data_IF_559130896498
#
_entry.id   IF_559130896498
#
_cell.length_a   1.000
_cell.length_b   1.000
_cell.length_c   1.000
_cell.angle_alpha   90.00
_cell.angle_beta   90.00
_cell.angle_gamma   90.00
#
_symmetry.space_group_name_H-M   'P 1'
#
loop_
_entity.id
_entity.type
_entity.pdbx_description
1 polymer ?
#
# COMPACT_ATOMS: atom_id res chain seq x y z
N UNK A 1 -47.95 -8.84 -19.47
CA UNK A 1 -47.23 -7.58 -20.26
C UNK A 1 -46.33 -6.93 -19.05
N UNK A 2 -46.84 -6.52 -17.93
CA UNK A 2 -46.39 -5.82 -16.84
C UNK A 2 -45.00 -6.15 -16.22
N UNK A 3 -45.46 -7.81 -15.65
CA UNK A 3 -43.90 -8.49 -15.10
C UNK A 3 -42.58 -8.91 -15.94
N UNK A 4 -43.18 -8.75 -17.12
CA UNK A 4 -41.66 -9.47 -18.13
C UNK A 4 -41.07 -7.29 -18.49
N UNK A 5 -41.59 -6.25 -18.19
CA UNK A 5 -41.44 -4.50 -18.22
C UNK A 5 -40.70 -4.92 -16.58
N UNK A 6 -41.38 -5.29 -15.61
CA UNK A 6 -40.54 -4.87 -14.26
C UNK A 6 -39.33 -5.90 -14.07
N UNK A 7 -39.23 -6.67 -14.92
CA UNK A 7 -38.14 -7.91 -14.81
C UNK A 7 -36.79 -6.95 -16.12
N UNK A 8 -37.46 -6.47 -17.25
CA UNK A 8 -36.16 -6.00 -17.96
C UNK A 8 -35.69 -4.74 -17.24
N UNK A 9 -36.77 -3.89 -16.17
CA UNK A 9 -36.26 -2.61 -15.92
C UNK A 9 -35.02 -2.95 -14.71
N UNK A 10 -35.31 -4.27 -14.25
CA UNK A 10 -34.19 -4.37 -12.94
C UNK A 10 -32.84 -5.02 -13.69
N UNK A 11 -33.03 -6.14 -14.80
CA UNK A 11 -31.84 -6.40 -15.52
C UNK A 11 -30.74 -5.16 -16.46
N UNK A 12 -31.98 -3.79 -16.42
CA UNK A 12 -31.14 -2.97 -16.95
C UNK A 12 -30.36 -2.11 -16.04
N UNK A 13 -31.28 -1.62 -15.11
CA UNK A 13 -30.42 -1.58 -13.52
C UNK A 13 -29.64 -1.86 -12.65
N UNK A 14 -29.35 -3.56 -13.18
CA UNK A 14 -28.35 -3.89 -12.15
C UNK A 14 -27.24 -4.04 -13.86
N UNK A 15 -27.42 -3.99 -14.99
CA UNK A 15 -26.25 -3.96 -15.77
C UNK A 15 -25.35 -2.70 -15.67
N UNK A 16 -26.49 -1.39 -15.78
CA UNK A 16 -26.13 -0.21 -15.02
C UNK A 16 -25.05 -0.29 -14.29
N UNK A 17 -25.55 -0.47 -13.25
CA UNK A 17 -25.02 -0.86 -11.65
C UNK A 17 -23.38 -1.79 -11.82
N UNK A 18 -23.56 -2.50 -12.90
CA UNK A 18 -22.26 -3.20 -12.64
C UNK A 18 -21.52 -2.57 -13.84
N UNK A 19 -22.12 -1.80 -14.98
CA UNK A 19 -21.03 -0.98 -15.56
C UNK A 19 -20.17 0.29 -15.38
N UNK A 20 -21.17 0.68 -14.37
CA UNK A 20 -20.85 2.18 -14.42
C UNK A 20 -19.95 1.79 -12.28
N UNK A 21 -19.99 0.60 -12.28
CA UNK A 21 -19.30 0.71 -10.46
C UNK A 21 -17.87 1.16 -10.68
N UNK A 22 -17.31 0.41 -11.51
CA UNK A 22 -16.00 0.49 -11.50
C UNK A 22 -15.07 2.11 -11.77
N UNK A 23 -16.13 2.54 -13.27
CA UNK A 23 -15.68 4.47 -13.86
C UNK A 23 -16.16 4.62 -12.47
N UNK A 24 -17.10 4.62 -12.04
CA UNK A 24 -17.71 5.39 -10.45
C UNK A 24 -16.55 5.21 -9.42
N UNK A 25 -16.18 4.23 -8.77
CA UNK A 25 -15.56 4.13 -8.00
C UNK A 25 -13.72 4.73 -8.02
N UNK A 26 -13.40 4.10 -9.65
CA UNK A 26 -12.15 5.36 -10.06
C UNK A 26 -11.91 6.69 -10.20
N UNK A 27 -13.08 7.50 -10.22
CA UNK A 27 -13.73 8.76 -9.91
C UNK A 27 -13.54 9.06 -8.57
N UNK A 28 -14.19 8.32 -7.60
CA UNK A 28 -14.55 8.70 -6.06
C UNK A 28 -13.50 8.52 -5.44
N UNK A 29 -12.14 7.91 -5.92
CA UNK A 29 -11.40 7.59 -5.40
C UNK A 29 -9.92 7.72 -5.36
N UNK A 30 -9.05 8.53 -5.20
CA UNK A 30 -8.05 9.06 -5.80
C UNK A 30 -6.82 7.51 -5.87
N UNK A 31 -6.85 6.84 -4.76
CA UNK A 31 -6.31 5.13 -4.79
C UNK A 31 -7.85 4.16 -4.95
N UNK A 32 -7.18 3.42 -6.02
CA UNK A 32 -8.42 2.54 -6.05
C UNK A 32 -7.36 0.84 -6.68
N UNK A 33 -7.11 0.11 -5.74
CA UNK A 33 -6.79 -1.19 -6.20
C UNK A 33 -7.23 -2.31 -5.91
N UNK A 34 -8.60 -1.99 -5.67
CA UNK A 34 -9.03 -3.35 -5.56
C UNK A 34 -9.77 -3.86 -7.33
N UNK A 35 -9.17 -5.03 -6.99
CA UNK A 35 -9.76 -6.54 -8.63
C UNK A 35 -8.32 -5.65 -9.62
N UNK A 36 -7.34 -4.76 -9.16
CA UNK A 36 -6.34 -4.28 -10.35
C UNK A 36 -4.62 -4.37 -10.26
N UNK A 37 -4.37 -5.67 -11.67
CA UNK A 37 -3.25 -5.91 -11.41
C UNK A 37 -2.62 -6.90 -10.39
N UNK A 38 -1.06 -7.60 -10.99
CA UNK A 38 -0.19 -8.52 -9.93
C UNK A 38 -0.29 -7.87 -8.63
N UNK A 39 0.18 -8.58 -7.96
CA UNK A 39 0.11 -8.58 -5.95
C UNK A 39 1.76 -8.94 -6.12
N UNK A 40 2.07 -7.65 -4.73
CA UNK A 40 3.29 -8.42 -4.01
C UNK A 40 2.62 -8.88 -2.96
N UNK A 41 3.11 -10.45 -3.08
CA UNK A 41 2.62 -10.70 -1.53
C UNK A 41 4.05 -11.12 -0.21
N UNK A 42 3.51 -10.24 0.62
CA UNK A 42 4.79 -10.20 1.73
C UNK A 42 4.47 -11.10 2.49
N UNK A 43 5.36 -12.44 2.95
CA UNK A 43 5.30 -12.90 4.18
C UNK A 43 6.71 -13.38 5.11
N UNK A 44 6.08 -13.65 6.26
CA UNK A 44 7.51 -13.98 6.95
C UNK A 44 7.01 -14.24 8.46
N UNK A 45 8.19 -14.45 9.29
CA UNK A 45 7.33 -15.37 10.84
C UNK A 45 8.10 -14.27 11.22
N UNK A 46 7.19 -13.80 12.63
CA UNK A 46 8.10 -12.85 13.79
C UNK A 46 8.09 -13.46 14.66
N UNK A 47 9.41 -13.22 15.47
CA UNK A 47 9.61 -13.54 16.64
C UNK A 47 8.73 -13.57 18.05
N UNK A 48 8.98 -13.94 19.24
CA UNK A 48 7.92 -14.03 20.05
C UNK A 48 8.12 -12.39 20.53
N UNK A 49 7.27 -11.31 21.18
CA UNK A 49 7.48 -10.33 21.62
C UNK A 49 7.58 -8.96 20.74
N UNK A 50 7.02 -9.62 19.44
CA UNK A 50 6.63 -9.07 18.12
C UNK A 50 5.78 -8.77 17.38
N UNK A 51 5.50 -7.34 16.18
CA UNK A 51 4.25 -7.43 15.73
C UNK A 51 4.79 -7.30 14.36
N UNK A 52 4.33 -7.99 13.23
CA UNK A 52 4.93 -7.30 11.74
C UNK A 52 4.22 -5.88 11.95
N UNK A 53 5.00 -5.32 10.83
CA UNK A 53 4.03 -3.95 10.13
C UNK A 53 4.59 -3.83 8.67
N UNK A 54 3.97 -3.75 7.92
CA UNK A 54 3.45 -3.78 6.84
C UNK A 54 2.94 -2.54 5.74
N UNK A 55 3.85 -1.79 4.91
CA UNK A 55 3.08 -0.33 4.69
C UNK A 55 4.01 -0.48 3.02
N UNK A 56 3.41 0.21 2.24
CA UNK A 56 3.38 0.55 0.83
C UNK A 56 3.27 2.09 0.54
N UNK A 57 4.74 2.74 -0.03
CA UNK A 57 4.62 3.99 -0.80
C UNK A 57 4.22 4.06 -2.03
N UNK A 58 3.50 4.56 -2.70
CA UNK A 58 3.14 5.03 -4.27
C UNK A 58 3.24 6.32 -4.61
N UNK A 59 3.65 6.55 -5.89
CA UNK A 59 4.08 7.47 -6.26
C UNK A 59 3.02 8.46 -7.61
N UNK A 60 2.41 9.19 -7.61
CA UNK A 60 1.89 9.64 -8.36
C UNK A 60 3.15 10.72 -9.53
N UNK A 61 2.57 10.82 -10.92
CA UNK A 61 3.19 11.48 -11.71
C UNK A 61 2.10 12.21 -12.31
N UNK A 62 0.64 11.95 -11.89
CA UNK A 62 -0.42 12.43 -12.62
C UNK A 62 -1.08 13.72 -11.75
N UNK A 63 -1.44 12.88 -10.48
CA UNK A 63 -1.71 14.12 -9.35
C UNK A 63 -0.39 14.44 -8.91
N UNK A 64 -0.08 16.11 -9.06
CA UNK A 64 1.15 16.75 -8.72
C UNK A 64 0.46 17.31 -7.14
N UNK A 65 1.66 17.77 -6.25
CA UNK A 65 1.55 18.62 -5.53
C UNK A 65 2.83 19.94 -5.44
N UNK A 66 2.48 21.04 -4.94
CA UNK A 66 3.12 22.22 -5.24
C UNK A 66 4.63 22.56 -3.96
N UNK A 67 5.99 22.54 -4.24
CA UNK A 67 6.35 22.42 -3.24
C UNK A 67 7.32 23.92 -3.77
N UNK A 68 7.63 24.78 -2.99
CA UNK A 68 8.54 25.99 -3.26
C UNK A 68 10.10 25.68 -3.16
N UNK A 69 10.69 26.49 -4.45
CA UNK A 69 11.95 25.98 -4.49
C UNK A 69 12.86 27.06 -3.52
N UNK A 70 14.10 26.93 -3.35
CA UNK A 70 15.15 27.90 -2.82
C UNK A 70 14.66 29.21 -3.34
N UNK A 71 14.13 29.70 -3.84
CA UNK A 71 13.40 30.89 -4.46
C UNK A 71 12.63 31.34 -4.41
N UNK A 72 11.67 30.71 -3.31
CA UNK A 72 10.09 31.29 -2.82
C UNK A 72 9.57 30.83 -4.10
N UNK A 73 9.51 30.00 -5.54
CA UNK A 73 9.08 30.05 -6.67
C UNK A 73 8.04 28.47 -6.43
N UNK A 74 7.00 28.68 -6.57
CA UNK A 74 6.06 27.45 -6.60
C UNK A 74 6.53 26.28 -7.80
N UNK A 75 6.81 25.43 -7.71
CA UNK A 75 7.23 24.17 -8.93
C UNK A 75 6.26 23.02 -8.29
N UNK A 76 5.87 22.50 -9.23
CA UNK A 76 4.75 20.93 -9.03
C UNK A 76 6.01 19.89 -9.33
N UNK A 77 5.57 19.31 -8.17
CA UNK A 77 6.69 17.57 -7.99
C UNK A 77 5.15 16.62 -7.84
N UNK A 78 6.27 15.25 -7.58
CA UNK A 78 5.29 14.13 -7.92
C UNK A 78 4.66 14.26 -6.50
N UNK A 79 3.52 13.60 -6.09
CA UNK A 79 2.66 13.43 -4.75
C UNK A 79 2.67 11.59 -4.70
N UNK A 80 2.77 11.57 -3.01
CA UNK A 80 2.78 10.00 -2.71
C UNK A 80 1.68 9.75 -2.13
N UNK A 81 1.68 8.29 -1.79
CA UNK A 81 0.28 8.10 -0.80
C UNK A 81 1.04 6.84 -0.32
N UNK A 82 0.50 6.44 1.10
CA UNK A 82 0.92 5.44 1.69
C UNK A 82 -0.40 4.39 2.00
N UNK A 83 -0.23 3.13 2.05
CA UNK A 83 -1.12 2.06 2.29
C UNK A 83 -0.45 1.72 3.75
N UNK A 84 -1.04 1.15 4.84
CA UNK A 84 -0.78 0.46 5.78
C UNK A 84 -1.72 -1.01 5.33
N UNK A 85 -1.59 -1.96 5.00
CA UNK A 85 -2.69 -2.94 4.96
C UNK A 85 -2.71 -3.53 6.91
N UNK A 86 -3.29 -3.75 7.69
CA UNK A 86 -3.94 -4.74 8.98
C UNK A 86 -3.02 -5.27 8.91
N UNK A 87 -1.98 -6.35 9.36
CA UNK A 87 -1.40 -7.52 9.51
C UNK A 87 -1.53 -7.95 10.73
N UNK A 88 -1.56 -9.31 10.89
CA UNK A 88 -1.31 -9.86 12.25
C UNK A 88 -0.87 -11.10 11.65
N UNK A 89 0.16 -11.13 12.73
CA UNK A 89 0.59 -12.82 13.23
C UNK A 89 0.01 -14.06 13.88
N UNK A 90 0.00 -15.18 12.90
CA UNK A 90 -0.63 -16.38 13.81
C UNK A 90 0.60 -16.43 15.21
N UNK A 91 -0.45 -16.32 16.92
CA UNK A 91 0.20 -16.17 17.54
C UNK A 91 1.15 -17.53 18.13
N UNK A 92 0.79 -18.69 17.42
CA UNK A 92 1.50 -19.75 17.74
C UNK A 92 2.97 -19.88 17.13
N UNK A 93 2.56 -19.74 15.67
CA UNK A 93 3.76 -19.90 14.64
C UNK A 93 4.48 -18.72 14.72
N UNK A 94 3.84 -17.24 14.49
CA UNK A 94 4.31 -16.10 14.31
C UNK A 94 4.62 -15.81 12.69
N UNK A 95 3.57 -17.19 12.37
CA UNK A 95 3.61 -16.10 10.54
C UNK A 95 2.66 -15.64 10.18
N UNK A 96 3.05 -14.08 9.41
CA UNK A 96 2.00 -13.39 8.68
C UNK A 96 2.16 -13.30 7.31
N UNK A 97 1.49 -12.94 6.69
CA UNK A 97 1.26 -12.95 4.68
C UNK A 97 0.42 -11.53 5.02
N UNK A 98 0.25 -10.69 3.76
CA UNK A 98 -0.51 -9.88 3.43
C UNK A 98 -0.03 -9.49 1.99
N UNK A 99 -1.27 -9.02 0.96
CA UNK A 99 -0.94 -8.74 -0.44
C UNK A 99 -0.78 -6.71 -0.77
N UNK A 100 -0.02 -6.63 -1.31
CA UNK A 100 0.09 -5.57 -1.62
C UNK A 100 0.50 -5.25 -3.08
N UNK A 101 -0.75 -4.50 -3.37
CA UNK A 101 -1.07 -4.13 -5.07
C UNK A 101 -0.02 -3.63 -5.93
N UNK A 102 0.68 -4.11 -6.55
CA UNK A 102 1.51 -3.22 -7.72
C UNK A 102 1.05 -1.92 -8.14
N UNK A 103 -0.25 -2.06 -8.47
CA UNK A 103 -0.76 -0.33 -8.99
C UNK A 103 -1.98 -0.24 -8.10
N UNK A 104 -1.35 1.09 -7.13
CA UNK A 104 -2.30 1.94 -6.52
C UNK A 104 -3.82 2.37 -7.73
N UNK A 105 -3.33 2.32 -8.81
CA UNK A 105 -4.90 3.09 -9.78
C UNK A 105 -5.63 4.10 -9.84
N UNK A 106 -6.63 4.21 -9.90
CA UNK A 106 -7.42 5.48 -9.67
C UNK A 106 -7.09 6.12 -10.47
N UNK A 107 -7.52 7.92 -10.60
CA UNK A 107 -7.29 8.82 -11.57
C UNK A 107 -5.76 9.68 -11.69
N UNK A 108 -5.31 8.90 -10.00
CA UNK A 108 -3.46 9.70 -10.29
C UNK A 108 -2.96 8.34 -10.13
N UNK A 109 -3.47 7.78 -11.03
CA UNK A 109 -2.16 6.56 -11.20
C UNK A 109 -1.00 6.35 -10.84
N UNK A 110 -1.73 5.43 -9.52
CA UNK A 110 -0.26 5.09 -8.48
C UNK A 110 0.47 4.29 -8.55
N UNK A 111 1.39 4.31 -8.64
CA UNK A 111 2.62 2.95 -9.13
C UNK A 111 3.59 3.14 -7.64
N UNK A 112 3.41 1.83 -7.18
CA UNK A 112 4.17 1.32 -5.88
C UNK A 112 5.57 1.81 -6.24
N UNK A 113 6.49 2.33 -5.15
CA UNK A 113 7.36 2.98 -5.52
C UNK A 113 8.54 2.21 -4.06
N UNK A 114 7.56 2.27 -3.06
CA UNK A 114 8.64 1.09 -1.58
C UNK A 114 7.61 0.62 -1.19
N UNK A 115 8.21 -0.85 -0.89
CA UNK A 115 7.63 -1.94 -0.06
C UNK A 115 8.11 -1.67 1.35
N UNK A 116 7.43 -1.68 2.38
CA UNK A 116 8.73 -1.89 3.67
C UNK A 116 7.73 -3.09 4.58
N UNK A 117 8.35 -3.84 5.67
CA UNK A 117 7.71 -5.04 6.38
C UNK A 117 9.14 -4.62 7.52
N UNK A 118 8.45 -4.25 8.19
CA UNK A 118 9.65 -4.44 9.50
C UNK A 118 8.79 -4.96 11.02
N UNK A 119 9.19 -5.48 12.07
CA UNK A 119 9.04 -5.95 13.30
C UNK A 119 9.20 -4.65 14.51
N UNK A 120 8.20 -4.76 15.48
CA UNK A 120 7.88 -4.07 16.07
C UNK A 120 7.77 -4.42 17.61
N UNK A 121 9.01 -4.29 18.70
CA UNK A 121 8.47 -4.97 19.79
C UNK A 121 6.95 -4.39 20.51
N UNK A 122 6.55 -5.32 20.83
CA UNK A 122 4.99 -5.52 21.39
C UNK A 122 5.38 -5.68 23.02
N UNK A 123 6.49 -6.23 23.27
CA UNK A 123 6.77 -5.94 24.78
C UNK A 123 8.58 -5.87 25.02
N UNK A 124 9.26 -5.86 25.85
CA UNK A 124 10.36 -5.77 26.17
C UNK A 124 10.79 -5.60 27.59
N UNK A 125 10.10 -5.92 28.23
CA UNK A 125 9.97 -6.20 29.99
C UNK A 125 10.99 -6.87 30.32
N UNK A 126 11.19 -7.98 29.50
CA UNK A 126 11.95 -9.13 29.14
C UNK A 126 13.52 -8.96 29.53
N UNK A 127 13.48 -7.85 28.69
CA UNK A 127 15.30 -7.47 29.06
C UNK A 127 15.41 -5.86 29.58
N UNK A 128 14.45 -5.08 29.85
CA UNK A 128 15.12 -4.22 30.80
C UNK A 128 13.72 -3.77 31.48
N UNK A 129 13.66 -3.53 32.81
CA UNK A 129 12.53 -3.21 33.75
C UNK A 129 11.92 -1.77 33.36
N UNK A 130 10.73 -1.33 33.28
CA UNK A 130 9.95 -0.35 32.84
C UNK A 130 10.50 0.45 31.99
N UNK A 131 10.70 -0.89 30.43
CA UNK A 131 11.38 0.06 29.39
C UNK A 131 9.95 -0.24 28.64
N UNK A 132 10.22 0.99 27.82
CA UNK A 132 8.83 1.01 26.40
C UNK A 132 9.43 1.00 25.58
N UNK A 133 8.76 0.46 24.27
CA UNK A 133 9.83 0.08 22.85
C UNK A 133 9.22 1.17 21.83
N UNK A 134 10.68 1.77 21.39
CA UNK A 134 10.54 2.96 20.34
C UNK A 134 10.14 2.80 19.44
N UNK A 135 10.56 1.25 18.81
CA UNK A 135 10.37 0.75 17.17
C UNK A 135 10.50 -0.38 17.02
N UNK A 136 10.97 -0.77 15.72
CA UNK A 136 10.99 -1.98 15.22
C UNK A 136 12.74 -2.08 14.24
N UNK A 137 12.91 -3.29 13.52
CA UNK A 137 13.96 -3.08 12.25
C UNK A 137 13.15 -4.06 11.13
N UNK A 138 13.41 -3.45 10.00
CA UNK A 138 12.94 -4.02 8.98
C UNK A 138 13.81 -3.70 7.63
N UNK A 139 13.08 -4.25 6.22
CA UNK A 139 13.82 -4.45 5.16
C UNK A 139 12.71 -3.17 4.49
N UNK A 140 13.33 -2.54 3.41
CA UNK A 140 12.73 -1.61 2.80
C UNK A 140 13.36 -2.16 1.31
N UNK A 141 11.78 -2.88 0.64
CA UNK A 141 12.24 -3.05 -1.00
C UNK A 141 12.04 -1.43 -2.09
N UNK A 142 12.71 -1.37 -2.13
CA UNK A 142 12.80 -0.14 -3.75
C UNK A 142 12.61 -0.68 -5.16
N UNK A 143 11.20 -0.11 -5.51
CA UNK A 143 10.71 -0.47 -6.76
C UNK A 143 10.54 0.60 -7.82
N UNK A 144 10.33 0.10 -8.88
CA UNK A 144 10.18 1.22 -10.38
C UNK A 144 11.13 2.07 -10.47
N UNK A 145 12.73 1.95 -9.88
CA UNK A 145 13.48 2.67 -9.85
C UNK A 145 13.23 3.86 -9.11
N UNK A 146 13.02 3.55 -8.14
CA UNK A 146 12.62 4.10 -6.60
C UNK A 146 14.40 4.64 -6.24
N UNK A 147 15.21 5.64 -6.06
CA UNK A 147 16.16 6.62 -5.29
C UNK A 147 15.97 5.55 -3.90
N UNK A 148 17.59 5.11 -3.46
CA UNK A 148 17.27 4.96 -2.34
C UNK A 148 17.70 6.16 -1.41
N UNK A 149 17.18 6.36 -0.09
CA UNK A 149 17.47 7.82 0.41
C UNK A 149 18.17 7.35 1.53
N UNK A 150 18.52 6.17 1.84
CA UNK A 150 19.58 5.90 3.06
C UNK A 150 20.74 5.52 3.15
N UNK A 151 21.62 5.77 3.27
CA UNK A 151 23.08 5.15 2.99
C UNK A 151 23.29 4.08 4.01
N UNK A 152 22.48 4.39 5.17
CA UNK A 152 22.59 3.31 6.23
C UNK A 152 22.14 1.70 5.92
N UNK A 153 21.14 1.66 4.99
CA UNK A 153 20.58 0.10 4.74
C UNK A 153 21.63 -0.54 3.55
N UNK A 154 21.79 -1.41 4.53
CA UNK A 154 22.51 -2.74 3.77
C UNK A 154 21.99 -3.52 2.87
N UNK A 155 22.16 -2.87 1.14
CA UNK A 155 21.96 -3.30 0.00
C UNK A 155 22.24 -4.84 0.04
N UNK A 156 20.76 -5.67 -0.17
CA UNK A 156 20.58 -7.09 -0.58
C UNK A 156 19.69 -7.19 -1.71
N UNK A 157 20.80 -6.76 -2.55
CA UNK A 157 20.61 -6.48 -4.23
C UNK A 157 19.63 -7.64 -4.60
N UNK A 158 18.49 -7.99 -4.79
CA UNK A 158 17.51 -8.20 -6.13
C UNK A 158 17.03 -6.93 -6.76
N UNK A 159 17.62 -6.50 -7.47
CA UNK A 159 16.74 -5.70 -8.42
C UNK A 159 15.33 -6.45 -8.98
N UNK A 160 14.15 -5.78 -8.65
CA UNK A 160 13.14 -6.60 -9.73
C UNK A 160 12.75 -5.66 -10.36
N UNK A 161 12.71 -6.28 -11.74
CA UNK A 161 12.54 -5.11 -12.61
C UNK A 161 11.34 -5.99 -13.43
N UNK A 162 10.29 -4.73 -13.39
CA UNK A 162 9.26 -5.49 -14.16
C UNK A 162 8.80 -4.21 -14.83
#
# INVERSE_FOLDING_TARGET
MKILKVSLLLLLLSFIYWAFSDTFFNWLFPFSSTGKGPWITVEGIVPKYTEPYVSAMYKSKTCLDYELDAGMSPHKVPTYNVLYPEVKADPQTGYFQTKLPFSGGGWCKWKIERAYVSVDYTDVSHLVKDAIPYGGTGLTAFINDAVQTNLSETAALNVIDF
#
